data_IF_398924167999
#
_entry.id   IF_398924167999
#
_cell.length_a   1.000
_cell.length_b   1.000
_cell.length_c   1.000
_cell.angle_alpha   90.00
_cell.angle_beta   90.00
_cell.angle_gamma   90.00
#
_symmetry.space_group_name_H-M   'P 1'
#
loop_
_entity.id
_entity.type
_entity.pdbx_description
1 polymer ?
#
# COMPACT_ATOMS: atom_id res chain seq x y z
N UNK A 1 -8.26 4.79 -17.21
CA UNK A 1 -7.04 3.71 -16.48
C UNK A 1 -6.55 2.88 -17.95
N UNK A 2 -5.46 3.64 -18.67
CA UNK A 2 -5.01 1.88 -19.60
C UNK A 2 -4.38 0.69 -19.33
N UNK A 3 -4.60 -0.81 -19.95
CA UNK A 3 -4.33 -1.44 -19.68
C UNK A 3 -2.99 -1.53 -19.01
N UNK A 4 -1.97 -1.08 -19.25
CA UNK A 4 -0.51 -0.83 -18.35
C UNK A 4 -0.68 -0.72 -17.25
N UNK A 5 -1.56 0.98 -17.20
CA UNK A 5 -1.47 1.34 -15.62
C UNK A 5 -2.32 0.37 -14.72
N UNK A 6 -3.53 -0.45 -15.23
CA UNK A 6 -4.62 -1.27 -14.53
C UNK A 6 -3.47 -2.90 -14.24
N UNK A 7 -2.39 -2.85 -15.59
CA UNK A 7 -1.80 -3.89 -15.00
C UNK A 7 -0.38 -3.91 -13.74
N UNK A 8 -0.10 -2.58 -14.19
CA UNK A 8 1.28 -2.26 -13.02
C UNK A 8 0.46 -1.84 -11.65
N UNK A 9 -1.26 -1.57 -10.93
CA UNK A 9 -1.80 -1.57 -10.34
C UNK A 9 -2.21 -2.96 -9.79
N UNK A 10 -2.74 -3.92 -10.61
CA UNK A 10 -2.59 -5.29 -9.99
C UNK A 10 -0.84 -6.26 -9.91
N UNK A 11 -0.04 -5.82 -10.13
CA UNK A 11 1.21 -6.47 -9.60
C UNK A 11 1.92 -5.98 -8.64
N UNK A 12 1.47 -4.26 -8.27
CA UNK A 12 1.65 -3.79 -7.16
C UNK A 12 0.83 -4.61 -5.48
N UNK A 13 -0.60 -4.79 -6.17
CA UNK A 13 -1.24 -5.57 -5.28
C UNK A 13 -1.35 -7.13 -5.34
N UNK A 14 -0.61 -7.55 -5.86
CA UNK A 14 0.07 -9.10 -5.71
C UNK A 14 0.94 -9.93 -4.79
N UNK A 15 1.26 -8.37 -3.79
CA UNK A 15 2.01 -8.56 -2.48
C UNK A 15 1.30 -8.85 -1.36
N UNK A 16 1.01 -10.05 -0.61
CA UNK A 16 -0.06 -9.80 0.63
C UNK A 16 0.56 -9.14 1.70
N UNK A 17 1.28 -8.10 1.71
CA UNK A 17 1.42 -7.23 2.75
C UNK A 17 1.14 -5.85 2.51
N UNK A 18 1.43 -5.58 0.73
CA UNK A 18 0.67 -4.76 0.41
C UNK A 18 -0.35 -4.81 -0.17
N UNK A 19 -1.25 -5.81 0.11
CA UNK A 19 -2.72 -5.96 0.00
C UNK A 19 -3.40 -5.69 1.04
N UNK A 20 -2.48 -5.72 2.61
CA UNK A 20 -2.86 -6.50 3.62
C UNK A 20 -3.20 -4.62 3.65
N UNK A 21 -2.11 -3.75 3.34
CA UNK A 21 -1.73 -2.15 3.49
C UNK A 21 -3.01 -1.30 3.01
N UNK A 22 -3.17 -1.69 1.48
CA UNK A 22 -4.40 -1.18 0.74
C UNK A 22 -5.79 -1.50 1.48
N UNK A 23 -6.32 -2.87 2.26
CA UNK A 23 -6.93 -2.88 2.71
C UNK A 23 -7.34 -2.32 4.26
N UNK A 24 -6.31 -1.46 4.69
CA UNK A 24 -5.94 -1.20 6.23
C UNK A 24 -6.54 0.43 5.66
N UNK A 25 -5.93 1.27 4.77
CA UNK A 25 -5.84 2.79 4.35
C UNK A 25 -7.41 2.51 3.80
N UNK A 26 -7.96 1.57 3.41
CA UNK A 26 -9.64 1.80 2.62
C UNK A 26 -10.46 1.65 4.14
N UNK A 27 -9.96 1.16 5.17
CA UNK A 27 -10.85 0.99 6.40
C UNK A 27 -10.93 2.49 6.71
N UNK A 28 -9.71 2.79 6.67
CA UNK A 28 -9.00 4.37 7.37
C UNK A 28 -9.75 5.36 6.71
N UNK A 29 -10.32 5.04 5.55
CA UNK A 29 -11.36 6.09 4.35
C UNK A 29 -10.31 7.67 4.37
N UNK A 30 -10.43 8.47 4.37
CA UNK A 30 -9.94 10.04 4.21
C UNK A 30 -8.93 10.50 5.07
N UNK A 31 -9.32 10.43 6.01
CA UNK A 31 -8.53 10.30 6.94
C UNK A 31 -7.19 9.78 6.60
N UNK A 32 -7.18 8.71 6.58
CA UNK A 32 -5.52 7.96 6.44
C UNK A 32 -4.75 7.24 7.55
N UNK A 33 -3.79 7.01 7.74
CA UNK A 33 -2.98 6.30 8.61
C UNK A 33 -1.14 6.74 8.58
N UNK A 34 -1.16 7.49 9.57
CA UNK A 34 0.60 7.30 9.35
C UNK A 34 1.19 5.97 9.48
N UNK A 35 2.44 6.34 9.42
CA UNK A 35 3.35 5.09 8.92
C UNK A 35 3.23 3.92 10.34
N UNK A 36 3.73 4.79 10.93
CA UNK A 36 3.69 4.62 12.75
C UNK A 36 2.56 3.67 12.81
N UNK A 37 1.35 4.28 12.76
CA UNK A 37 0.03 3.45 12.71
C UNK A 37 0.18 2.20 11.90
N UNK A 38 0.39 2.59 10.69
CA UNK A 38 0.47 1.12 9.57
C UNK A 38 1.63 0.04 9.94
N UNK A 39 2.55 0.26 10.85
CA UNK A 39 3.59 -0.52 11.58
C UNK A 39 2.79 -1.17 12.35
N UNK A 40 2.24 -0.04 13.67
CA UNK A 40 1.74 -1.12 14.63
C UNK A 40 0.54 -2.35 14.13
N UNK A 41 -0.22 -1.92 12.77
CA UNK A 41 -1.08 -2.65 13.07
C UNK A 41 -0.79 -4.03 12.14
N UNK A 42 0.37 -3.60 10.78
CA UNK A 42 0.99 -4.72 10.50
C UNK A 42 2.00 -5.51 10.86
N UNK A 43 2.66 -5.22 11.97
CA UNK A 43 3.37 -5.60 12.46
C UNK A 43 5.10 -6.27 11.54
N UNK A 44 5.04 -5.06 10.71
CA UNK A 44 6.10 -5.02 9.73
C UNK A 44 7.32 -4.10 9.95
N UNK A 45 8.36 -4.38 9.72
CA UNK A 45 9.59 -3.88 9.96
C UNK A 45 9.50 -2.21 9.26
N UNK A 46 9.97 -1.13 10.07
CA UNK A 46 9.56 0.39 9.15
C UNK A 46 10.62 0.18 7.51
N UNK A 47 11.25 -0.13 7.81
CA UNK A 47 12.38 -0.35 6.42
C UNK A 47 11.53 -0.90 4.93
N UNK A 48 10.83 -2.07 5.30
CA UNK A 48 10.47 -2.94 4.88
C UNK A 48 8.85 -2.31 4.70
N UNK A 49 7.90 -1.92 5.41
CA UNK A 49 7.00 -1.31 5.53
C UNK A 49 7.10 0.07 4.24
N UNK A 50 8.42 0.92 4.38
CA UNK A 50 8.81 2.05 3.55
C UNK A 50 8.68 1.22 2.04
N UNK A 51 9.41 0.23 1.99
CA UNK A 51 9.71 -0.13 0.42
C UNK A 51 8.30 -0.21 -0.30
N UNK A 52 7.40 -1.05 0.74
CA UNK A 52 6.03 -1.55 0.26
C UNK A 52 5.38 -0.35 -0.09
N UNK A 53 5.45 0.51 0.66
CA UNK A 53 4.30 2.20 0.37
C UNK A 53 5.20 2.80 -1.01
N UNK A 54 6.67 2.73 -1.04
CA UNK A 54 7.14 3.72 -2.34
C UNK A 54 6.54 2.49 -3.68
N UNK A 55 6.73 0.95 -3.27
CA UNK A 55 6.56 0.33 -4.82
C UNK A 55 4.80 0.52 -4.67
N UNK A 56 4.15 1.20 -3.92
CA UNK A 56 2.29 1.19 -4.02
C UNK A 56 2.27 2.67 -4.97
N UNK A 57 2.83 3.75 -4.30
CA UNK A 57 3.20 4.69 -4.77
C UNK A 57 3.58 4.87 -6.51
N UNK A 58 4.50 4.68 -6.34
CA UNK A 58 5.08 4.35 -8.17
C UNK A 58 4.22 3.99 -8.93
N UNK A 59 3.06 2.86 -8.43
CA UNK A 59 2.14 2.14 -9.24
C UNK A 59 0.98 2.69 -9.05
N UNK A 60 0.55 3.98 -8.37
CA UNK A 60 -0.47 4.86 -8.53
C UNK A 60 -1.63 4.37 -7.79
N UNK A 61 -1.09 3.59 -7.01
CA UNK A 61 -2.05 2.87 -6.02
C UNK A 61 -2.91 3.58 -4.66
N UNK A 62 -1.58 4.34 -3.98
CA UNK A 62 -1.93 4.98 -2.94
C UNK A 62 -1.23 6.35 -3.23
N UNK A 63 -1.57 7.23 -2.55
CA UNK A 63 -0.90 8.48 -2.21
C UNK A 63 -0.75 9.29 -1.66
#
# INVERSE_FOLDING_TARGET
MNDETAAAVFSSLGNPARLALLRLLVKAGTDGLNVGQLQKHLDIPASTLAHHISHLVRAGTIK
#
